data_IF_840692927520
#
_entry.id   IF_840692927520
#
_cell.length_a   1.000
_cell.length_b   1.000
_cell.length_c   1.000
_cell.angle_alpha   90.00
_cell.angle_beta   90.00
_cell.angle_gamma   90.00
#
_symmetry.space_group_name_H-M   'P 1'
#
loop_
_entity.id
_entity.type
_entity.pdbx_description
1 polymer ?
#
# COMPACT_ATOMS: atom_id res chain seq x y z
N UNK A 1 24.86 -15.03 -12.00
CA UNK A 1 24.93 -15.79 -11.11
C UNK A 1 24.12 -17.03 -10.57
N UNK A 2 24.42 -17.64 -10.33
CA UNK A 2 23.96 -19.49 -10.48
C UNK A 2 22.95 -19.33 -9.59
N UNK A 3 21.74 -19.78 -10.18
CA UNK A 3 20.66 -20.48 -9.22
C UNK A 3 20.79 -21.80 -8.56
N UNK A 4 21.99 -22.58 -8.44
CA UNK A 4 22.13 -23.74 -7.90
C UNK A 4 22.58 -23.46 -6.72
N UNK A 5 22.90 -22.62 -5.84
CA UNK A 5 23.41 -22.70 -4.20
C UNK A 5 22.20 -22.35 -3.57
N UNK A 6 20.95 -21.52 -3.78
CA UNK A 6 20.20 -21.08 -2.80
C UNK A 6 19.38 -22.42 -2.36
N UNK A 7 18.64 -22.11 -0.96
CA UNK A 7 17.95 -23.30 -0.57
C UNK A 7 16.46 -23.08 -1.15
N UNK A 8 15.80 -23.51 -1.17
CA UNK A 8 14.29 -24.05 -1.76
C UNK A 8 13.58 -22.86 -0.99
N UNK A 9 13.54 -22.67 -0.14
CA UNK A 9 12.78 -21.43 0.61
C UNK A 9 13.48 -20.42 0.59
N UNK A 10 14.70 -19.69 0.50
CA UNK A 10 15.09 -18.50 -0.06
C UNK A 10 14.77 -18.60 -1.60
N UNK A 11 14.88 -19.50 -1.98
CA UNK A 11 14.31 -19.48 -3.84
C UNK A 11 12.73 -18.66 -3.83
N UNK A 12 12.16 -19.50 -2.78
CA UNK A 12 10.65 -19.27 -2.95
C UNK A 12 10.16 -17.51 -2.21
N UNK A 13 11.26 -17.41 -1.31
CA UNK A 13 11.35 -15.96 -1.09
C UNK A 13 12.05 -14.91 -2.39
N UNK A 14 12.62 -14.60 -2.80
CA UNK A 14 13.29 -14.31 -4.05
C UNK A 14 11.90 -14.25 -5.38
N UNK A 15 11.34 -15.24 -5.48
CA UNK A 15 10.35 -15.03 -6.91
C UNK A 15 9.18 -14.59 -5.81
N UNK A 16 8.64 -14.27 -4.33
CA UNK A 16 7.57 -13.61 -4.19
C UNK A 16 8.38 -11.88 -3.96
N UNK A 17 9.04 -11.96 -3.90
CA UNK A 17 9.91 -10.29 -3.37
C UNK A 17 10.23 -9.79 -5.08
N UNK A 18 10.40 -10.69 -6.22
CA UNK A 18 9.92 -10.41 -7.40
C UNK A 18 8.81 -9.49 -7.79
N UNK A 19 7.90 -10.13 -7.06
CA UNK A 19 6.05 -9.23 -7.21
C UNK A 19 6.24 -8.00 -6.34
N UNK A 20 7.15 -7.95 -5.26
CA UNK A 20 6.60 -7.09 -4.41
C UNK A 20 8.27 -6.09 -3.95
N UNK A 21 8.91 -5.48 -4.99
CA UNK A 21 9.70 -4.91 -5.20
C UNK A 21 10.00 -3.98 -4.04
N UNK A 22 8.94 -3.37 -3.88
CA UNK A 22 8.93 -1.86 -3.32
C UNK A 22 8.21 -1.82 -1.48
N UNK A 23 8.04 -2.85 -1.60
CA UNK A 23 7.85 -3.43 -0.04
C UNK A 23 8.75 -4.35 0.68
N UNK A 24 9.19 -4.03 2.21
CA UNK A 24 9.74 -5.09 2.64
C UNK A 24 8.63 -6.28 3.03
N UNK A 25 9.25 -7.37 2.88
CA UNK A 25 8.93 -8.86 2.26
C UNK A 25 8.77 -9.52 4.19
N UNK A 26 7.77 -9.72 4.81
CA UNK A 26 7.53 -10.01 5.94
C UNK A 26 7.06 -11.58 5.70
N UNK A 27 7.95 -12.28 5.93
CA UNK A 27 8.31 -14.22 5.54
C UNK A 27 8.14 -14.52 6.41
N UNK A 28 6.76 -15.22 6.83
CA UNK A 28 6.45 -16.04 7.96
C UNK A 28 7.47 -17.46 7.65
N UNK A 29 7.98 -17.48 9.37
CA UNK A 29 8.76 -18.90 9.12
C UNK A 29 8.53 -19.03 10.63
N UNK A 30 7.90 -20.22 11.19
CA UNK A 30 7.65 -20.61 12.63
C UNK A 30 6.84 -19.72 13.34
N UNK A 31 7.37 -18.55 14.16
CA UNK A 31 6.64 -17.81 15.20
C UNK A 31 7.46 -16.30 14.61
N UNK A 32 7.82 -16.36 13.33
CA UNK A 32 8.72 -14.94 13.30
C UNK A 32 8.29 -14.64 11.44
N UNK A 33 8.08 -13.41 11.47
CA UNK A 33 8.54 -12.91 10.24
C UNK A 33 10.47 -12.49 10.05
N UNK A 34 10.22 -13.08 8.87
CA UNK A 34 11.64 -12.93 8.51
C UNK A 34 11.99 -12.08 7.39
N UNK A 35 13.14 -11.01 7.28
CA UNK A 35 13.60 -10.55 6.22
C UNK A 35 14.88 -10.56 5.63
N UNK A 36 15.22 -10.89 4.75
CA UNK A 36 16.54 -11.29 3.85
C UNK A 36 16.55 -10.37 2.91
N UNK A 37 18.28 -10.01 2.82
CA UNK A 37 18.72 -9.62 1.58
C UNK A 37 18.94 -7.99 2.11
N UNK A 38 18.55 -7.03 0.92
CA UNK A 38 18.54 -5.96 1.13
C UNK A 38 17.39 -5.36 2.22
N UNK A 39 15.84 -6.09 2.20
CA UNK A 39 15.24 -6.11 3.25
C UNK A 39 15.40 -5.74 4.68
N UNK A 40 16.40 -7.32 4.78
CA UNK A 40 16.83 -7.09 6.10
C UNK A 40 17.83 -6.02 6.20
N UNK A 41 18.44 -5.81 6.18
CA UNK A 41 19.07 -4.37 5.71
C UNK A 41 18.89 -2.99 6.09
N UNK A 42 17.53 -2.83 5.32
CA UNK A 42 17.11 -1.34 5.35
C UNK A 42 15.95 -1.82 6.88
N UNK A 43 15.44 -3.37 7.04
CA UNK A 43 14.82 -3.33 8.35
C UNK A 43 14.98 -3.32 9.68
N UNK A 44 16.60 -4.24 9.66
CA UNK A 44 17.15 -4.13 10.87
C UNK A 44 17.87 -2.70 10.99
N UNK A 45 17.99 -1.33 10.21
CA UNK A 45 18.74 -0.54 10.68
C UNK A 45 17.29 0.63 11.19
N UNK A 46 16.24 0.24 10.18
CA UNK A 46 14.34 1.41 10.55
C UNK A 46 14.48 0.72 12.12
N UNK A 47 14.47 -0.58 12.11
CA UNK A 47 13.64 -1.23 13.31
C UNK A 47 14.41 -1.18 14.76
N UNK A 48 15.98 -0.85 14.50
CA UNK A 48 16.94 -0.89 15.33
C UNK A 48 17.16 -2.37 16.19
N UNK A 49 16.85 -3.51 15.37
CA UNK A 49 16.82 -4.88 15.32
C UNK A 49 18.26 -5.37 15.12
N UNK A 50 18.86 -6.84 15.76
CA UNK A 50 20.18 -6.98 15.37
C UNK A 50 19.82 -7.83 13.49
N UNK A 51 20.83 -7.82 12.83
CA UNK A 51 20.98 -7.58 11.93
C UNK A 51 22.04 -9.16 11.78
N UNK A 52 21.85 -10.19 11.43
CA UNK A 52 22.22 -11.85 11.53
C UNK A 52 22.76 -12.08 10.20
N UNK A 53 23.04 -13.15 9.95
CA UNK A 53 23.31 -14.16 8.69
C UNK A 53 23.12 -15.63 9.03
N UNK A 54 22.24 -16.24 7.65
CA UNK A 54 21.53 -17.37 7.43
C UNK A 54 22.68 -18.36 7.01
N UNK A 55 22.96 -19.55 7.37
CA UNK A 55 24.28 -19.93 6.91
C UNK A 55 25.74 -19.97 7.25
N UNK A 56 26.55 -20.80 7.89
CA UNK A 56 27.92 -20.41 8.77
C UNK A 56 28.97 -20.16 7.60
N UNK A 57 29.03 -20.86 5.93
CA UNK A 57 29.90 -20.91 5.23
C UNK A 57 29.89 -19.63 4.60
N UNK A 58 31.66 -18.67 4.81
CA UNK A 58 31.42 -17.58 4.08
C UNK A 58 30.92 -17.09 2.76
N UNK A 59 30.86 -18.45 1.84
CA UNK A 59 30.43 -18.22 0.69
C UNK A 59 28.44 -18.47 0.27
N UNK A 60 28.00 -18.50 1.22
CA UNK A 60 26.24 -18.68 1.29
C UNK A 60 25.80 -17.94 2.31
N UNK A 61 26.52 -16.70 3.01
CA UNK A 61 25.91 -15.92 4.27
C UNK A 61 24.79 -15.20 3.47
N UNK A 62 23.30 -15.64 4.35
CA UNK A 62 22.36 -14.46 3.50
C UNK A 62 22.06 -13.60 4.71
N UNK A 63 22.31 -12.03 4.74
CA UNK A 63 21.73 -11.05 5.43
C UNK A 63 20.14 -11.44 6.23
N UNK A 64 19.94 -11.37 7.46
CA UNK A 64 18.47 -11.84 7.58
C UNK A 64 18.04 -10.94 8.97
N UNK A 65 16.93 -9.97 9.01
CA UNK A 65 16.52 -9.86 10.73
C UNK A 65 15.05 -10.22 10.85
N UNK A 66 14.31 -10.43 11.74
CA UNK A 66 13.32 -10.89 12.13
C UNK A 66 12.77 -9.97 13.93
N UNK A 67 11.31 -10.32 13.25
CA UNK A 67 10.40 -9.66 14.53
C UNK A 67 8.98 -11.19 14.86
N UNK A 68 8.91 -11.36 16.31
CA UNK A 68 7.84 -11.77 16.49
C UNK A 68 6.75 -11.61 15.68
N UNK A 69 5.72 -12.51 14.97
CA UNK A 69 4.88 -12.14 14.31
C UNK A 69 3.52 -11.57 15.09
N UNK A 70 3.30 -12.73 16.45
CA UNK A 70 2.39 -12.01 17.44
C UNK A 70 2.47 -10.31 17.71
N UNK A 71 3.80 -9.84 18.05
CA UNK A 71 4.16 -8.45 18.08
C UNK A 71 4.43 -8.14 17.16
N UNK A 72 4.37 -8.48 15.52
CA UNK A 72 4.61 -7.35 14.46
C UNK A 72 4.15 -6.10 14.08
N UNK A 73 3.17 -5.28 14.81
CA UNK A 73 1.94 -4.17 14.39
C UNK A 73 2.96 -3.36 14.73
N UNK A 74 3.60 -3.36 15.92
CA UNK A 74 4.83 -1.96 16.24
C UNK A 74 5.80 -2.05 15.47
N UNK A 75 6.31 -2.67 14.88
CA UNK A 75 7.70 -3.00 13.73
C UNK A 75 6.69 -2.54 12.44
N UNK A 76 5.74 -2.73 12.26
CA UNK A 76 4.98 -2.68 10.63
C UNK A 76 4.64 -1.09 10.79
N UNK A 77 4.24 -0.49 12.15
CA UNK A 77 3.83 1.03 11.84
C UNK A 77 5.12 1.60 11.75
N UNK A 78 6.29 1.37 12.49
CA UNK A 78 7.88 2.12 12.46
C UNK A 78 8.47 1.86 10.83
N UNK A 79 8.05 0.84 10.53
CA UNK A 79 8.77 0.82 9.20
C UNK A 79 7.32 1.83 7.90
N UNK A 80 6.67 1.76 8.41
CA UNK A 80 5.48 2.49 7.63
C UNK A 80 5.62 4.47 8.06
N UNK A 81 6.26 4.63 8.98
CA UNK A 81 6.15 5.60 9.49
C UNK A 81 7.57 6.43 8.48
N UNK A 82 8.86 5.44 8.38
CA UNK A 82 9.81 5.41 7.61
C UNK A 82 9.73 5.49 6.15
N UNK A 83 8.40 5.34 5.78
CA UNK A 83 7.70 5.68 4.08
C UNK A 83 7.94 3.99 3.80
N UNK A 84 8.53 2.72 3.83
CA UNK A 84 8.75 1.83 3.66
C UNK A 84 6.74 1.27 4.00
N UNK A 85 6.38 0.34 2.51
CA UNK A 85 5.62 -0.55 2.59
C UNK A 85 5.61 -1.97 3.06
N UNK A 86 5.07 -2.89 3.45
CA UNK A 86 5.09 -4.12 4.38
C UNK A 86 4.46 -5.04 3.39
N UNK A 87 4.39 -5.90 2.89
CA UNK A 87 4.07 -7.27 2.48
C UNK A 87 4.13 -8.21 3.15
N UNK A 88 3.25 -9.02 4.14
CA UNK A 88 2.54 -10.16 4.44
C UNK A 88 2.31 -11.62 3.93
N UNK A 89 3.56 -12.18 4.23
CA UNK A 89 3.26 -13.48 3.61
C UNK A 89 3.47 -14.82 4.31
N UNK A 90 2.04 -15.29 4.34
CA UNK A 90 1.98 -15.80 5.41
C UNK A 90 2.03 -17.55 4.54
N UNK A 91 2.33 -18.33 5.57
CA UNK A 91 1.91 -20.35 5.06
C UNK A 91 0.56 -20.31 4.44
N UNK A 92 0.18 -21.16 3.80
CA UNK A 92 -0.75 -21.26 2.94
C UNK A 92 -1.00 -23.17 3.25
N UNK A 93 -0.28 -23.51 3.39
CA UNK A 93 -0.42 -24.99 3.92
C UNK A 93 0.08 -25.14 5.06
N UNK A 94 -0.16 -26.36 6.05
CA UNK A 94 -0.21 -27.28 7.30
C UNK A 94 1.16 -28.04 6.97
N UNK A 95 2.27 -27.39 7.77
CA UNK A 95 3.56 -27.21 7.39
C UNK A 95 3.52 -28.68 7.94
N UNK A 96 2.59 -29.69 8.98
CA UNK A 96 3.11 -30.91 9.28
C UNK A 96 2.06 -31.67 8.19
N UNK A 97 1.62 -31.28 6.65
CA UNK A 97 1.00 -32.08 5.81
C UNK A 97 1.96 -31.76 4.51
N UNK A 98 2.42 -30.62 4.52
CA UNK A 98 3.10 -30.09 3.05
C UNK A 98 4.32 -31.33 2.79
N UNK A 99 4.35 -31.43 1.62
CA UNK A 99 5.22 -32.29 1.37
C UNK A 99 7.09 -31.15 0.55
N UNK A 100 8.00 -31.27 1.21
CA UNK A 100 8.75 -30.33 0.76
C UNK A 100 8.83 -28.72 1.52
N UNK A 101 8.91 -27.52 0.59
CA UNK A 101 8.82 -26.43 1.14
C UNK A 101 7.80 -25.92 1.19
N UNK A 102 6.64 -25.68 2.29
CA UNK A 102 5.65 -24.84 2.88
C UNK A 102 5.48 -23.78 1.91
N UNK A 103 4.48 -23.80 1.16
CA UNK A 103 3.63 -22.83 0.31
C UNK A 103 3.38 -21.74 1.17
N UNK A 104 3.90 -20.58 0.50
CA UNK A 104 3.58 -19.05 1.34
C UNK A 104 3.34 -17.71 0.24
N UNK A 105 2.57 -17.20 0.46
CA UNK A 105 1.33 -16.17 -0.13
C UNK A 105 1.43 -14.79 -0.02
N UNK A 106 1.87 -14.00 -0.38
CA UNK A 106 1.49 -12.54 0.08
C UNK A 106 -0.38 -13.02 0.75
N UNK A 107 -0.68 -11.72 1.70
CA UNK A 107 -1.98 -12.26 1.92
C UNK A 107 -2.84 -10.90 1.93
N UNK A 108 -1.70 -9.79 2.09
CA UNK A 108 -2.13 -8.58 2.67
C UNK A 108 -0.52 -7.48 2.27
N UNK A 109 -0.89 -6.31 1.69
CA UNK A 109 0.36 -5.35 1.30
C UNK A 109 -0.31 -4.06 2.37
N UNK A 110 0.54 -3.75 3.46
CA UNK A 110 0.35 -2.52 4.32
C UNK A 110 1.09 -1.23 3.71
N UNK A 111 0.48 -0.07 3.85
CA UNK A 111 0.70 1.07 2.94
C UNK A 111 0.68 1.86 4.35
N UNK A 112 1.22 3.21 3.78
CA UNK A 112 1.00 4.57 5.16
C UNK A 112 -0.22 4.78 5.13
N UNK A 113 -1.25 4.90 3.75
CA UNK A 113 -2.32 5.22 4.11
C UNK A 113 -3.51 3.97 4.42
N UNK A 114 -3.33 2.98 4.80
CA UNK A 114 -3.96 2.00 4.66
C UNK A 114 -4.05 0.96 6.10
N UNK A 115 -3.06 1.87 6.82
CA UNK A 115 -3.01 1.24 8.94
C UNK A 115 -4.35 1.13 9.27
N UNK A 116 -4.33 0.45 9.84
CA UNK A 116 -5.64 -0.07 10.85
C UNK A 116 -4.96 -0.55 12.61
N UNK A 117 -6.00 0.04 13.18
CA UNK A 117 -6.03 -0.64 14.87
C UNK A 117 -4.45 -1.28 14.77
N UNK A 118 -3.61 -1.17 15.74
CA UNK A 118 -2.50 -2.08 16.76
C UNK A 118 -1.41 -1.57 15.49
N UNK A 119 -1.35 -0.74 14.53
CA UNK A 119 -0.28 0.48 14.17
C UNK A 119 -0.46 1.49 15.19
N UNK A 120 0.51 2.29 15.68
CA UNK A 120 0.49 3.83 16.30
C UNK A 120 0.32 4.94 15.45
N UNK A 121 -1.22 5.03 15.10
CA UNK A 121 -1.76 5.94 15.05
C UNK A 121 -1.31 7.25 15.87
N UNK A 122 -0.97 8.20 15.92
CA UNK A 122 -0.85 8.95 16.82
C UNK A 122 -2.43 9.81 17.17
N UNK A 123 -2.51 9.71 18.33
CA UNK A 123 -4.41 9.86 18.41
C UNK A 123 -4.72 11.04 18.34
N UNK A 124 -4.96 11.38 17.02
CA UNK A 124 -5.56 12.86 16.02
C UNK A 124 -5.37 12.62 15.17
N UNK A 125 -4.14 12.45 14.57
CA UNK A 125 -3.76 12.26 13.17
C UNK A 125 -4.89 11.45 12.15
N UNK A 126 -5.31 12.35 11.50
CA UNK A 126 -6.51 11.48 10.28
C UNK A 126 -5.83 10.94 9.27
N UNK A 127 -5.41 9.55 8.81
CA UNK A 127 -5.15 8.63 8.03
C UNK A 127 -5.20 8.23 6.31
N UNK A 128 -5.72 9.52 6.21
CA UNK A 128 -6.13 9.25 4.73
C UNK A 128 -5.60 8.63 3.52
N UNK A 129 -5.93 8.24 3.02
CA UNK A 129 -5.49 7.64 1.52
C UNK A 129 -6.49 8.58 0.65
N UNK A 130 -5.59 9.37 -0.58
CA UNK A 130 -6.02 9.82 -1.57
C UNK A 130 -5.84 9.42 -2.73
N UNK A 131 -6.85 9.62 -3.80
CA UNK A 131 -6.51 9.10 -5.04
C UNK A 131 -6.58 10.61 -5.67
N UNK A 132 -5.48 11.08 -6.64
CA UNK A 132 -5.80 12.23 -7.84
C UNK A 132 -5.96 11.68 -9.03
N UNK A 133 -7.47 12.35 -9.53
CA UNK A 133 -6.98 12.11 -10.85
C UNK A 133 -7.50 13.61 -11.63
N UNK A 134 -6.57 12.86 -12.90
CA UNK A 134 -6.09 14.79 -13.68
C UNK A 134 -6.85 14.47 -15.33
N UNK A 135 -7.81 15.55 -14.97
CA UNK A 135 -8.91 15.31 -16.44
C UNK A 135 -8.29 16.58 -17.03
N UNK A 136 -8.95 17.19 -17.89
CA UNK A 136 -8.47 18.03 -19.19
C UNK A 136 -8.86 19.55 -18.33
N UNK A 137 -9.56 19.75 -18.22
CA UNK A 137 -10.56 20.78 -17.07
C UNK A 137 -10.67 21.10 -16.43
N UNK A 138 -10.47 20.12 -14.85
CA UNK A 138 -10.83 19.69 -13.92
C UNK A 138 -9.94 18.66 -13.05
N UNK A 139 -9.54 18.20 -11.85
CA UNK A 139 -8.78 17.13 -10.95
C UNK A 139 -10.02 16.89 -10.38
N UNK A 140 -9.73 15.71 -10.24
CA UNK A 140 -10.89 14.86 -9.70
C UNK A 140 -10.10 14.72 -8.23
N UNK A 141 -10.83 14.30 -6.99
CA UNK A 141 -9.98 14.07 -5.21
C UNK A 141 -11.00 12.96 -4.82
N UNK A 142 -10.29 11.61 -4.72
CA UNK A 142 -11.29 10.67 -3.45
C UNK A 142 -10.34 10.68 -2.33
N UNK A 143 -10.94 10.60 -1.10
CA UNK A 143 -10.18 10.56 0.19
C UNK A 143 -10.97 9.44 0.76
N UNK A 144 -10.36 8.23 1.42
CA UNK A 144 -10.98 7.56 2.61
C UNK A 144 -9.95 7.48 3.94
N UNK A 145 -10.71 6.95 4.63
CA UNK A 145 -10.20 6.77 5.98
C UNK A 145 -10.20 5.71 6.41
N UNK A 146 -9.74 4.31 5.96
CA UNK A 146 -9.95 2.98 6.54
C UNK A 146 -10.09 2.14 7.51
N UNK A 147 -10.02 3.81 8.47
CA UNK A 147 -10.17 2.92 10.57
C UNK A 147 -12.02 3.27 10.50
N UNK A 148 -12.19 5.18 9.74
CA UNK A 148 -13.77 5.35 10.33
C UNK A 148 -14.55 4.83 8.71
N UNK A 149 -14.03 4.00 8.10
CA UNK A 149 -14.99 3.91 6.78
C UNK A 149 -15.19 5.42 6.15
N UNK A 150 -15.05 6.40 6.34
CA UNK A 150 -15.25 7.71 5.73
C UNK A 150 -14.61 7.73 4.39
N UNK A 151 -15.79 7.54 3.02
CA UNK A 151 -15.31 7.46 2.03
C UNK A 151 -15.93 9.06 0.97
N UNK A 152 -15.10 9.68 0.44
CA UNK A 152 -15.59 10.93 -0.20
C UNK A 152 -14.75 11.55 -1.35
N UNK A 153 -15.28 12.39 -2.27
CA UNK A 153 -14.85 12.68 -2.92
C UNK A 153 -15.48 14.18 -3.54
N UNK A 154 -14.34 15.02 -4.54
CA UNK A 154 -14.68 15.73 -4.99
C UNK A 154 -13.94 16.38 -6.36
N UNK A 155 -13.84 17.47 -7.19
CA UNK A 155 -13.83 17.91 -8.24
C UNK A 155 -13.50 19.26 -7.94
N UNK A 156 -12.05 19.94 -8.39
CA UNK A 156 -11.48 21.07 -8.57
C UNK A 156 -11.03 21.44 -10.15
N UNK A 157 -11.49 22.97 -10.30
CA UNK A 157 -11.53 23.57 -11.07
C UNK A 157 -9.54 23.35 -11.76
N UNK A 158 -8.69 24.18 -10.76
CA UNK A 158 -7.49 24.58 -11.20
C UNK A 158 -6.30 23.52 -10.06
N UNK A 159 -5.41 23.94 -10.26
CA UNK A 159 -4.01 23.46 -9.42
C UNK A 159 -3.46 23.98 -8.18
N UNK A 160 -4.14 25.02 -8.23
CA UNK A 160 -4.21 25.82 -7.00
C UNK A 160 -5.21 25.13 -5.69
N UNK A 161 -6.43 24.82 -6.54
CA UNK A 161 -7.32 24.77 -5.53
C UNK A 161 -7.35 22.96 -5.16
N UNK A 162 -6.47 22.08 -6.31
CA UNK A 162 -5.90 21.08 -6.02
C UNK A 162 -4.90 20.97 -4.41
N UNK A 163 -3.78 21.94 -4.69
CA UNK A 163 -2.98 21.83 -4.22
C UNK A 163 -3.53 22.22 -2.32
N UNK A 164 -4.20 23.25 -2.06
CA UNK A 164 -5.60 23.66 -0.99
C UNK A 164 -5.97 22.06 -0.31
N UNK A 165 -6.62 21.90 -1.10
CA UNK A 165 -7.49 20.32 -0.88
C UNK A 165 -6.46 19.52 -0.33
N UNK A 166 -5.18 19.44 -1.41
CA UNK A 166 -4.51 18.14 -0.66
C UNK A 166 -3.90 18.86 0.92
N UNK A 167 -3.26 20.20 0.77
CA UNK A 167 -2.92 20.46 2.45
C UNK A 167 -4.32 20.93 3.10
N UNK A 168 -5.14 20.19 2.55
CA UNK A 168 -5.94 20.84 3.93
C UNK A 168 -6.72 19.65 4.50
N UNK A 169 -6.66 18.14 3.80
CA UNK A 169 -6.69 16.83 4.05
C UNK A 169 -5.88 16.38 4.92
N UNK A 170 -4.17 16.78 3.75
CA UNK A 170 -3.25 16.78 4.65
C UNK A 170 -2.76 14.59 4.34
N UNK A 171 -3.13 13.75 3.61
CA UNK A 171 -3.01 12.35 3.38
C UNK A 171 -1.84 12.45 3.53
N UNK A 172 -1.59 10.72 4.03
CA UNK A 172 -0.33 10.33 4.71
C UNK A 172 -0.02 9.44 3.06
N UNK A 173 -0.98 9.19 2.55
CA UNK A 173 -0.47 8.25 1.03
C UNK A 173 -1.52 8.95 -0.13
N UNK A 174 -0.97 9.32 -1.40
CA UNK A 174 -1.10 9.89 -2.50
C UNK A 174 -1.42 8.66 -3.54
N UNK A 175 -2.57 8.31 -4.68
CA UNK A 175 -2.42 7.51 -5.29
C UNK A 175 -2.59 8.42 -6.69
N UNK A 176 -1.75 7.98 -7.44
CA UNK A 176 -1.93 8.75 -9.25
C UNK A 176 -1.72 7.46 -9.95
N UNK A 177 -1.78 7.87 -11.11
CA UNK A 177 -1.15 7.06 -12.16
C UNK A 177 -0.01 7.26 -12.91
N UNK A 178 0.48 5.85 -13.56
CA UNK A 178 1.82 5.66 -13.49
C UNK A 178 2.34 6.86 -14.55
N UNK A 179 1.57 6.69 -15.21
CA UNK A 179 1.72 7.94 -16.53
C UNK A 179 1.92 9.39 -16.35
N UNK A 180 1.51 10.05 -15.21
CA UNK A 180 1.30 11.39 -14.90
C UNK A 180 3.12 11.94 -14.65
N UNK A 181 4.25 11.65 -15.03
CA UNK A 181 5.63 11.92 -14.73
C UNK A 181 5.59 13.13 -14.14
N UNK A 182 5.86 14.02 -15.40
CA UNK A 182 5.42 15.53 -14.60
C UNK A 182 4.97 16.42 -13.58
N UNK A 183 3.34 15.76 -13.61
CA UNK A 183 2.59 15.99 -12.55
C UNK A 183 2.84 15.34 -10.82
N UNK A 184 3.49 13.77 -11.34
CA UNK A 184 3.89 13.56 -10.04
C UNK A 184 5.50 14.71 -9.63
N UNK A 185 5.99 14.60 -10.21
CA UNK A 185 7.08 15.06 -9.59
C UNK A 185 6.73 16.68 -9.45
N UNK A 186 5.79 17.61 -9.71
CA UNK A 186 5.39 18.87 -9.01
C UNK A 186 4.44 18.42 -7.72
N UNK A 187 3.75 18.00 -7.82
CA UNK A 187 2.87 17.23 -6.77
C UNK A 187 3.79 16.97 -5.63
N UNK A 188 5.12 16.10 -5.62
CA UNK A 188 6.04 15.72 -5.13
C UNK A 188 6.76 16.85 -4.06
N UNK A 189 7.37 18.05 -5.03
CA UNK A 189 7.80 19.14 -4.71
C UNK A 189 6.76 19.88 -3.65
N UNK A 190 5.70 20.02 -3.95
CA UNK A 190 4.62 20.68 -2.67
C UNK A 190 4.47 19.69 -1.61
N UNK A 191 4.35 18.51 -2.04
CA UNK A 191 4.30 17.83 -0.43
C UNK A 191 5.16 16.77 -0.61
N UNK A 192 6.16 16.77 -0.06
CA UNK A 192 7.80 15.78 0.38
C UNK A 192 7.37 14.75 1.65
N UNK A 193 6.91 14.94 2.17
CA UNK A 193 6.28 14.23 3.66
C UNK A 193 5.19 12.91 2.99
N UNK A 194 4.49 13.00 1.63
CA UNK A 194 3.37 12.26 1.56
C UNK A 194 3.76 11.07 1.41
N UNK A 195 3.32 9.91 1.34
CA UNK A 195 3.79 8.77 0.53
C UNK A 195 3.32 8.46 -1.07
N UNK A 196 3.74 8.13 -1.52
CA UNK A 196 3.00 8.28 -3.05
C UNK A 196 3.20 6.88 -3.73
N UNK A 197 1.70 6.66 -4.18
CA UNK A 197 1.79 5.00 -4.91
C UNK A 197 1.70 5.18 -6.11
N UNK A 198 2.12 5.34 -6.91
CA UNK A 198 1.60 4.47 -8.71
C UNK A 198 0.74 3.68 -8.92
N UNK A 199 -0.13 4.15 -9.51
CA UNK A 199 -1.18 2.60 -9.70
C UNK A 199 -1.32 2.67 -11.73
N UNK A 200 -1.81 1.52 -12.26
CA UNK A 200 -2.32 1.75 -13.68
C UNK A 200 -3.10 2.90 -13.90
N UNK A 201 -3.32 3.54 -14.92
CA UNK A 201 -3.81 4.76 -15.68
C UNK A 201 -5.42 3.64 -15.43
N UNK A 202 -5.84 2.62 -16.07
CA UNK A 202 -6.77 1.93 -16.09
C UNK A 202 -7.69 2.09 -14.99
N UNK A 203 -6.39 2.09 -13.71
CA UNK A 203 -7.79 1.97 -12.31
C UNK A 203 -8.33 3.95 -12.44
N UNK A 204 -8.25 4.34 -13.06
CA UNK A 204 -9.20 6.10 -13.25
C UNK A 204 -9.29 5.94 -14.69
N UNK A 205 -9.87 5.30 -15.66
CA UNK A 205 -10.79 4.48 -16.37
C UNK A 205 -12.50 5.19 -16.16
N UNK A 206 -12.92 5.37 -17.17
CA UNK A 206 -14.47 5.12 -17.06
C UNK A 206 -15.14 4.24 -16.77
N UNK A 207 -14.56 2.88 -17.28
CA UNK A 207 -15.09 1.84 -17.09
C UNK A 207 -14.80 1.12 -15.27
N UNK A 208 -13.42 1.66 -15.07
CA UNK A 208 -13.49 1.69 -13.48
C UNK A 208 -14.40 2.40 -12.86
N UNK A 209 -14.65 3.58 -13.17
CA UNK A 209 -15.39 4.67 -12.23
C UNK A 209 -16.94 3.82 -11.87
N UNK A 210 -17.37 2.65 -13.51
CA UNK A 210 -19.04 2.53 -13.81
C UNK A 210 -18.99 1.16 -12.79
N UNK A 211 -17.63 0.76 -11.55
CA UNK A 211 -17.39 -0.10 -10.99
C UNK A 211 -18.07 0.31 -9.49
N UNK A 212 -18.15 1.53 -9.00
CA UNK A 212 -18.49 2.04 -8.15
C UNK A 212 -20.10 1.43 -7.81
N UNK A 213 -20.38 2.06 -8.70
CA UNK A 213 -22.01 1.03 -8.63
C UNK A 213 -22.17 0.01 -8.63
N UNK A 214 -21.57 -1.02 -9.82
CA UNK A 214 -21.78 -2.52 -9.21
C UNK A 214 -21.12 -2.99 -7.95
N UNK A 215 -20.26 -2.34 -7.27
CA UNK A 215 -19.88 -2.32 -5.54
C UNK A 215 -21.03 -1.87 -4.52
N UNK A 216 -21.84 -1.18 -4.87
CA UNK A 216 -23.16 -0.62 -4.30
C UNK A 216 -22.62 0.64 -3.59
N UNK A 217 -21.24 1.47 -3.39
CA UNK A 217 -21.01 2.40 -3.49
C UNK A 217 -21.18 3.87 -3.58
N UNK A 218 -21.53 4.30 -5.14
CA UNK A 218 -22.21 5.35 -5.21
C UNK A 218 -23.70 4.91 -5.86
N UNK A 219 -24.96 5.53 -5.55
CA UNK A 219 -25.93 5.29 -6.15
C UNK A 219 -26.32 6.17 -7.24
N UNK A 220 -25.49 7.27 -7.05
CA UNK A 220 -25.83 8.58 -8.15
C UNK A 220 -25.59 8.29 -9.75
N UNK A 221 -26.25 8.79 -10.32
CA UNK A 221 -26.12 8.96 -12.17
C UNK A 221 -24.64 10.03 -11.91
N UNK A 222 -24.08 9.64 -13.28
CA UNK A 222 -22.46 9.93 -13.52
C UNK A 222 -23.08 11.52 -14.06
N UNK A 223 -23.14 12.21 -13.26
CA UNK A 223 -22.65 13.89 -13.55
C UNK A 223 -22.02 14.37 -14.27
N UNK A 224 -22.18 14.76 -15.51
CA UNK A 224 -20.72 15.24 -16.06
C UNK A 224 -19.75 16.08 -15.17
N UNK A 225 -20.36 16.54 -14.18
CA UNK A 225 -19.94 17.40 -13.31
C UNK A 225 -18.58 17.03 -11.93
N UNK A 226 -18.99 15.59 -11.59
CA UNK A 226 -18.36 14.85 -11.10
C UNK A 226 -17.30 13.89 -11.80
N UNK A 227 -16.97 13.57 -12.99
CA UNK A 227 -16.59 12.42 -13.58
C UNK A 227 -14.82 12.22 -12.84
N UNK A 228 -14.25 12.94 -12.98
CA UNK A 228 -13.15 13.52 -12.36
C UNK A 228 -12.98 12.59 -10.92
N UNK A 229 -13.45 12.87 -10.18
CA UNK A 229 -13.97 12.82 -8.17
C UNK A 229 -14.13 11.24 -8.60
N UNK A 230 -15.43 10.66 -9.08
CA UNK A 230 -15.19 9.23 -9.65
C UNK A 230 -14.25 8.46 -10.04
N UNK A 231 -13.59 8.70 -11.15
CA UNK A 231 -12.06 8.22 -11.29
C UNK A 231 -11.12 8.13 -10.45
N UNK A 232 -11.35 9.26 -9.86
CA UNK A 232 -10.45 9.20 -8.18
C UNK A 232 -10.88 8.02 -6.93
N UNK A 233 -11.79 7.95 -7.15
CA UNK A 233 -12.81 7.28 -6.13
C UNK A 233 -13.01 5.25 -6.80
N UNK A 234 -12.59 4.95 -8.35
CA UNK A 234 -12.51 3.86 -8.63
C UNK A 234 -11.11 3.75 -8.68
N UNK A 235 -9.87 4.53 -8.58
CA UNK A 235 -8.58 3.88 -8.14
C UNK A 235 -8.70 3.65 -6.88
N UNK A 236 -9.33 4.36 -5.97
CA UNK A 236 -8.73 4.10 -4.07
C UNK A 236 -9.52 2.49 -4.15
N UNK A 237 -10.84 2.01 -4.87
CA UNK A 237 -10.88 0.99 -4.84
C UNK A 237 -10.42 -0.05 -5.49
N UNK A 238 -10.19 0.06 -6.52
CA UNK A 238 -8.88 -0.96 -7.38
C UNK A 238 -7.83 -1.12 -6.56
N UNK A 239 -7.16 -0.13 -5.49
CA UNK A 239 -5.73 -0.27 -4.48
C UNK A 239 -6.10 -0.96 -3.53
N UNK A 240 -7.60 -0.62 -2.62
CA UNK A 240 -7.80 -1.01 -1.94
C UNK A 240 -8.28 -3.13 -2.13
N UNK A 241 -8.29 -2.99 -3.77
CA UNK A 241 -8.53 -4.49 -4.28
C UNK A 241 -7.11 -5.27 -4.08
N UNK A 242 -6.31 -4.53 -4.44
CA UNK A 242 -4.78 -4.74 -4.74
C UNK A 242 -4.23 -5.35 -3.44
N UNK A 243 -4.20 -4.46 -2.55
CA UNK A 243 -3.63 -4.33 -1.16
C UNK A 243 -4.06 -5.03 -0.28
N UNK A 244 -5.51 -4.61 -0.17
CA UNK A 244 -6.16 -5.10 1.37
C UNK A 244 -7.82 -5.08 1.05
N UNK A 245 -8.29 -5.94 0.32
CA UNK A 245 -9.19 -6.48 0.00
C UNK A 245 -10.35 -6.53 0.90
N UNK A 246 -10.15 -6.95 2.52
CA UNK A 246 -10.76 -6.51 3.55
C UNK A 246 -11.31 -5.33 3.83
N UNK A 247 -10.85 -4.17 3.57
CA UNK A 247 -10.88 -2.71 3.91
C UNK A 247 -12.06 -2.49 2.86
N UNK A 248 -12.43 -3.22 1.66
CA UNK A 248 -13.60 -2.53 1.07
C UNK A 248 -14.70 -2.85 1.74
N UNK A 249 -14.91 -3.80 3.18
CA UNK A 249 -16.21 -4.26 3.21
C UNK A 249 -16.48 -3.28 4.73
N UNK A 250 -15.32 -2.41 4.74
CA UNK A 250 -15.33 -1.48 5.87
C UNK A 250 -15.50 -0.22 5.34
N UNK A 251 -15.53 -0.01 4.30
CA UNK A 251 -15.81 1.86 3.04
C UNK A 251 -17.86 1.65 3.59
N UNK A 252 -18.12 3.28 3.44
CA UNK A 252 -19.02 3.83 3.90
C UNK A 252 -19.63 4.11 2.31
N UNK A 253 -20.63 4.46 2.06
CA UNK A 253 -21.11 5.01 0.78
C UNK A 253 -20.37 6.43 0.81
N UNK A 254 -19.88 6.24 -0.65
CA UNK A 254 -19.01 7.13 -1.26
C UNK A 254 -19.95 8.71 -1.53
N UNK A 255 -19.23 9.66 -0.68
CA UNK A 255 -20.00 10.84 -0.32
C UNK A 255 -19.26 12.24 -1.04
N UNK A 256 -20.33 12.89 -2.61
CA UNK A 256 -19.44 13.82 -2.54
C UNK A 256 -19.17 15.17 -2.13
N UNK A 257 -18.65 16.13 -1.79
CA UNK A 257 -18.15 17.31 -0.68
C UNK A 257 -17.77 18.69 -1.36
N UNK A 258 -18.24 19.56 -1.10
CA UNK A 258 -17.56 21.03 -1.46
C UNK A 258 -16.43 21.40 -0.36
N UNK A 259 -15.59 22.57 -0.87
CA UNK A 259 -14.51 22.63 -0.73
C UNK A 259 -14.79 23.95 -0.65
#
# INVERSE_FOLDING_TARGET
>A
MEATRLTPMIRQYLQIKERYRDAILFFRLGDFYEMFFDDAEKASRVLDITLTSRNRSEDSAVPLCGVPYHAAAPYISKLLDAGFKVAICEQVEDPKTARGVVQREVVRVITPGTITEGGALDAGDNNFLVAVSRGKEAYGLALTDVTTGEFRFTQVADYAALVDEIGRVRPREIILAEEEGPFLEKLQSDFPHVHWSPVASVCFSQSAAERLKALSLWPGDEDAEWQQGLRAASAVVSFLEENLPELLKVLRDLQPYSI
#
